data_IF_039095949830
#
_entry.id   IF_039095949830
#
_cell.length_a   1.000
_cell.length_b   1.000
_cell.length_c   1.000
_cell.angle_alpha   90.00
_cell.angle_beta   90.00
_cell.angle_gamma   90.00
#
_symmetry.space_group_name_H-M   'P 1'
#
loop_
_entity.id
_entity.type
_entity.pdbx_description
1 polymer ?
#
# COMPACT_ATOMS: atom_id res chain seq x y z
N UNK A 1 4.25 42.69 -46.46
CA UNK A 1 4.67 40.95 -45.99
C UNK A 1 4.75 41.20 -44.32
N UNK A 2 3.26 41.50 -43.99
CA UNK A 2 3.24 41.36 -42.48
C UNK A 2 3.02 39.98 -42.02
N UNK A 3 4.42 39.38 -41.06
CA UNK A 3 4.13 37.51 -40.91
C UNK A 3 3.30 37.98 -39.33
N UNK A 4 1.87 37.99 -39.42
CA UNK A 4 0.77 37.56 -37.83
C UNK A 4 1.44 36.40 -37.30
N UNK A 5 2.06 36.45 -36.24
CA UNK A 5 2.81 35.40 -35.07
C UNK A 5 1.57 35.15 -34.51
N UNK A 6 0.93 34.08 -34.74
CA UNK A 6 -0.49 33.09 -34.09
C UNK A 6 0.46 32.82 -32.40
N UNK A 7 -0.59 33.76 -31.81
CA UNK A 7 0.21 33.06 -30.18
C UNK A 7 -0.67 31.80 -30.06
N UNK A 8 0.04 30.74 -30.08
CA UNK A 8 -0.56 29.54 -30.01
C UNK A 8 -1.15 29.15 -28.48
N UNK A 9 -2.76 29.62 -28.11
CA UNK A 9 -2.86 29.41 -26.35
C UNK A 9 -2.66 28.28 -26.53
N UNK A 10 -1.19 28.05 -25.41
CA UNK A 10 -1.61 25.96 -24.84
C UNK A 10 -3.07 26.10 -23.88
N UNK A 11 -3.74 25.33 -24.46
CA UNK A 11 -5.37 25.03 -23.32
C UNK A 11 -4.64 24.26 -22.14
N UNK A 12 -4.61 24.83 -20.91
CA UNK A 12 -4.04 24.28 -19.94
C UNK A 12 -4.90 22.90 -19.54
N UNK A 13 -4.43 21.95 -19.62
CA UNK A 13 -5.23 20.81 -19.21
C UNK A 13 -5.68 20.53 -18.22
N UNK A 14 -7.30 20.01 -18.18
CA UNK A 14 -7.95 20.01 -16.64
C UNK A 14 -7.32 19.56 -16.13
N UNK A 15 -6.77 19.37 -14.82
CA UNK A 15 -5.98 18.51 -14.35
C UNK A 15 -7.07 17.46 -13.69
N UNK A 16 -7.75 17.12 -13.71
CA UNK A 16 -8.91 15.61 -13.31
C UNK A 16 -9.49 15.45 -14.35
N UNK A 17 -9.40 15.64 -15.57
CA UNK A 17 -9.94 15.08 -16.69
C UNK A 17 -10.95 13.67 -16.70
N UNK A 18 -11.93 13.72 -16.82
CA UNK A 18 -12.79 12.56 -16.40
C UNK A 18 -11.68 11.33 -17.31
N UNK A 19 -11.04 11.60 -18.66
CA UNK A 19 -10.69 10.02 -19.51
C UNK A 19 -9.01 10.21 -18.78
N UNK A 20 -8.71 11.10 -18.19
CA UNK A 20 -7.15 10.90 -18.13
C UNK A 20 -7.47 10.00 -16.54
N UNK A 21 -8.60 10.02 -15.91
CA UNK A 21 -9.01 9.77 -14.45
C UNK A 21 -9.07 7.90 -14.91
N UNK A 22 -9.81 7.37 -15.68
CA UNK A 22 -10.09 6.52 -16.46
C UNK A 22 -9.40 5.52 -16.76
N UNK A 23 -8.42 6.52 -17.55
CA UNK A 23 -7.04 5.58 -18.63
C UNK A 23 -6.26 5.19 -17.48
N UNK A 24 -6.20 6.13 -15.87
CA UNK A 24 -5.10 5.85 -15.23
C UNK A 24 -5.61 4.48 -14.33
N UNK A 25 -6.99 4.76 -14.32
CA UNK A 25 -7.31 3.46 -13.18
C UNK A 25 -7.09 2.45 -13.75
N UNK A 26 -7.04 1.65 -14.73
CA UNK A 26 -7.45 0.62 -16.11
C UNK A 26 -5.79 0.09 -15.88
N UNK A 27 -5.11 1.09 -15.65
CA UNK A 27 -2.78 0.91 -15.75
C UNK A 27 -2.89 1.01 -14.42
N UNK A 28 -3.17 0.82 -12.87
CA UNK A 28 -3.15 1.16 -12.11
C UNK A 28 -2.93 0.09 -11.13
N UNK A 29 -1.24 -0.46 -10.78
CA UNK A 29 -0.87 -1.80 -9.92
C UNK A 29 -1.66 -1.33 -8.47
N UNK A 30 -2.52 -2.39 -8.61
CA UNK A 30 -3.50 -2.35 -7.34
C UNK A 30 -2.76 -3.33 -6.45
N UNK A 31 -1.46 -3.70 -6.48
CA UNK A 31 -0.91 -4.30 -5.31
C UNK A 31 0.15 -3.36 -4.44
N UNK A 32 0.42 -2.10 -5.59
CA UNK A 32 1.00 -0.76 -5.12
C UNK A 32 0.03 0.02 -3.89
N UNK A 33 -0.82 -0.06 -4.26
CA UNK A 33 -2.00 0.70 -3.03
C UNK A 33 -2.26 -0.49 -1.75
N UNK A 34 -2.28 -1.89 -2.24
CA UNK A 34 -2.61 -2.62 -1.37
C UNK A 34 -1.47 -2.88 -0.14
N UNK A 35 -0.07 -2.82 -0.48
CA UNK A 35 1.35 -2.45 -0.32
C UNK A 35 1.26 -1.77 0.98
N UNK A 36 0.52 -0.07 0.25
CA UNK A 36 0.99 1.00 1.20
C UNK A 36 -0.84 0.98 2.54
N UNK A 37 -2.03 0.42 2.05
CA UNK A 37 -2.66 0.18 2.92
C UNK A 37 -2.33 -0.83 4.33
N UNK A 38 -1.83 -2.00 3.80
CA UNK A 38 -1.16 -2.71 4.85
C UNK A 38 -0.14 -2.60 5.43
N UNK A 39 0.52 -1.73 5.12
CA UNK A 39 1.49 -1.20 5.71
C UNK A 39 0.76 -0.18 6.95
N UNK A 40 0.56 0.79 5.92
CA UNK A 40 -0.29 1.54 7.43
C UNK A 40 -0.96 1.12 8.61
N UNK A 41 -1.81 -0.72 8.19
CA UNK A 41 -2.15 -1.07 8.90
C UNK A 41 -1.49 -1.48 10.17
N UNK A 42 -0.62 -2.27 9.97
CA UNK A 42 0.89 -2.39 10.30
C UNK A 42 1.28 -1.86 11.39
N UNK A 43 1.72 -0.12 11.21
CA UNK A 43 1.65 0.87 11.92
C UNK A 43 0.50 0.97 12.63
N UNK A 44 -0.45 1.11 12.19
CA UNK A 44 -1.63 1.39 13.65
C UNK A 44 -2.03 0.36 14.18
N UNK A 45 -1.48 -0.93 13.99
CA UNK A 45 -1.37 -2.14 15.08
C UNK A 45 -0.24 -1.77 16.44
N UNK A 46 1.11 -1.40 15.80
CA UNK A 46 2.08 -1.46 16.55
C UNK A 46 2.32 -0.20 17.02
N UNK A 47 1.32 1.09 16.98
CA UNK A 47 1.62 2.51 17.15
C UNK A 47 0.12 3.04 17.06
N UNK A 48 -1.07 2.45 17.89
CA UNK A 48 -2.06 2.64 17.88
C UNK A 48 -2.32 4.27 18.45
N UNK A 49 -3.05 5.54 18.49
CA UNK A 49 -2.88 6.89 18.72
C UNK A 49 -3.08 6.28 20.33
N UNK A 50 -3.86 5.55 21.13
CA UNK A 50 -3.66 5.62 22.81
C UNK A 50 -2.39 5.26 23.40
N UNK A 51 -2.02 4.81 22.26
CA UNK A 51 -0.59 4.67 23.10
C UNK A 51 0.83 5.23 23.26
N UNK A 52 0.36 6.10 21.64
CA UNK A 52 1.55 7.60 21.98
C UNK A 52 2.29 8.39 23.24
N UNK A 53 0.85 8.76 24.12
CA UNK A 53 1.20 9.47 25.50
C UNK A 53 1.87 8.64 26.23
N UNK A 54 2.32 6.99 26.47
CA UNK A 54 3.17 6.52 27.27
C UNK A 54 4.15 5.91 26.68
N UNK A 55 4.53 6.83 24.74
CA UNK A 55 5.72 5.68 24.33
C UNK A 55 7.01 6.51 25.02
N UNK A 56 7.90 5.42 25.64
CA UNK A 56 9.06 5.29 25.61
C UNK A 56 10.41 5.84 24.51
N UNK A 57 11.23 6.64 25.27
CA UNK A 57 12.46 6.91 24.14
C UNK A 57 12.38 5.86 23.07
N UNK A 58 13.00 4.37 23.76
CA UNK A 58 13.55 3.76 22.95
C UNK A 58 12.34 3.01 22.20
N UNK A 59 10.95 3.14 22.51
CA UNK A 59 10.25 2.88 21.28
C UNK A 59 10.10 3.59 20.72
N UNK A 60 10.53 5.37 20.64
CA UNK A 60 10.46 5.86 19.89
C UNK A 60 11.29 6.13 18.39
N UNK A 61 12.84 6.56 18.97
CA UNK A 61 13.58 6.81 18.28
C UNK A 61 14.15 5.95 17.49
N UNK A 62 14.78 6.22 16.22
CA UNK A 62 15.38 5.22 15.64
C UNK A 62 16.83 4.62 16.11
N UNK A 63 17.32 3.32 15.50
CA UNK A 63 18.37 3.30 16.12
C UNK A 63 18.89 1.92 17.18
N UNK A 64 17.76 1.62 17.28
CA UNK A 64 17.39 0.52 18.45
C UNK A 64 17.09 -0.60 17.51
N UNK A 65 17.45 -2.17 18.73
CA UNK A 65 17.57 -3.32 17.86
C UNK A 65 16.22 -3.85 17.59
N UNK A 66 14.68 -3.26 17.54
CA UNK A 66 14.15 -3.34 17.07
C UNK A 66 13.08 -2.31 16.51
N UNK A 67 11.97 -2.25 15.69
CA UNK A 67 11.31 -1.39 14.49
C UNK A 67 10.43 -0.49 15.82
N UNK A 68 11.19 0.88 15.81
CA UNK A 68 10.75 1.94 16.04
C UNK A 68 9.47 2.71 15.63
N UNK A 69 9.30 3.59 16.80
CA UNK A 69 8.17 4.44 15.91
C UNK A 69 8.74 5.05 14.57
N UNK A 70 9.96 6.15 14.79
CA UNK A 70 10.56 6.27 13.99
C UNK A 70 11.13 5.69 12.62
N UNK A 71 11.03 4.32 12.71
CA UNK A 71 12.09 3.30 11.94
C UNK A 71 10.70 3.15 11.22
N UNK A 72 9.45 2.85 11.51
CA UNK A 72 8.17 2.30 11.16
C UNK A 72 7.85 3.54 9.76
N UNK A 73 7.48 4.67 10.43
CA UNK A 73 7.45 5.75 9.68
C UNK A 73 8.19 6.39 8.57
N UNK A 74 9.35 5.99 8.79
CA UNK A 74 10.34 6.08 7.54
C UNK A 74 10.33 4.89 6.67
N UNK A 75 10.48 3.68 7.33
CA UNK A 75 11.06 2.92 6.02
C UNK A 75 9.82 1.86 6.29
N UNK A 76 9.18 1.38 7.43
CA UNK A 76 8.17 -0.01 7.31
C UNK A 76 6.90 0.91 6.07
N UNK A 77 6.68 2.29 6.07
CA UNK A 77 5.51 2.86 5.38
C UNK A 77 5.74 3.29 4.61
N UNK A 78 7.23 2.91 4.13
CA UNK A 78 7.62 3.84 2.42
C UNK A 78 6.78 3.19 1.63
N UNK A 79 5.77 2.27 1.29
CA UNK A 79 5.16 2.04 0.24
C UNK A 79 4.06 3.35 0.58
N UNK A 80 3.49 3.72 1.55
CA UNK A 80 2.56 4.67 1.80
C UNK A 80 3.49 6.18 1.24
N UNK A 81 4.09 6.21 1.57
CA UNK A 81 4.93 7.61 1.38
C UNK A 81 6.30 7.87 1.73
N UNK A 82 7.15 7.93 1.06
CA UNK A 82 8.66 8.10 1.37
C UNK A 82 9.29 9.51 1.31
N UNK A 83 9.96 9.52 2.88
CA UNK A 83 10.74 10.50 3.76
C UNK A 83 12.07 10.36 3.76
N UNK A 84 12.80 9.91 3.10
CA UNK A 84 14.04 9.56 3.30
C UNK A 84 14.89 10.55 2.75
N UNK A 85 16.49 10.38 2.93
CA UNK A 85 17.04 11.75 1.80
C UNK A 85 17.11 12.95 2.92
N UNK A 86 17.07 12.90 3.86
CA UNK A 86 17.20 13.82 5.12
C UNK A 86 17.70 13.36 6.81
N UNK A 87 18.66 13.56 7.10
CA UNK A 87 19.52 13.77 8.23
C UNK A 87 18.20 13.05 9.53
N UNK A 88 18.83 11.87 10.58
CA UNK A 88 17.96 11.62 11.65
C UNK A 88 17.70 12.69 12.74
N UNK A 89 18.11 13.71 12.35
CA UNK A 89 17.48 15.31 13.43
C UNK A 89 16.13 15.62 12.62
N UNK A 90 15.71 14.92 11.69
CA UNK A 90 14.41 15.02 11.25
C UNK A 90 13.52 14.64 12.41
N UNK A 91 13.74 13.71 13.17
CA UNK A 91 13.06 13.16 14.20
C UNK A 91 12.89 13.62 15.58
N UNK A 92 13.33 15.00 15.62
CA UNK A 92 13.78 15.23 17.16
C UNK A 92 14.66 14.50 17.90
N UNK A 93 14.94 13.35 17.98
CA UNK A 93 15.86 12.72 18.82
C UNK A 93 16.39 11.38 18.29
N UNK A 94 17.26 10.71 18.09
CA UNK A 94 17.74 9.49 17.93
C UNK A 94 18.83 8.59 18.27
N UNK A 95 18.92 7.49 18.40
CA UNK A 95 20.51 6.79 19.08
C UNK A 95 21.47 6.25 18.14
N UNK A 96 22.46 7.12 17.79
CA UNK A 96 23.24 7.07 16.98
C UNK A 96 24.77 7.75 17.36
N UNK A 97 25.50 7.96 15.99
CA UNK A 97 26.77 8.52 16.15
C UNK A 97 26.46 9.93 15.51
N UNK A 98 27.46 11.18 15.96
CA UNK A 98 27.29 12.30 15.52
C UNK A 98 28.52 12.39 14.62
N UNK A 99 28.24 13.60 13.66
CA UNK A 99 29.54 13.31 12.52
C UNK A 99 30.62 14.21 13.23
N UNK A 100 31.99 13.97 13.27
CA UNK A 100 33.04 13.92 14.26
C UNK A 100 33.02 13.61 15.23
N UNK A 101 32.24 12.21 15.80
CA UNK A 101 32.62 11.48 17.20
C UNK A 101 32.08 9.87 16.96
N UNK A 102 32.94 9.35 17.26
CA UNK A 102 32.63 7.99 17.15
C UNK A 102 31.54 6.78 17.98
N UNK A 103 31.61 7.74 19.29
CA UNK A 103 30.85 7.81 20.29
C UNK A 103 29.23 6.82 19.49
N UNK A 104 28.93 6.06 20.01
CA UNK A 104 27.03 5.70 19.72
C UNK A 104 26.18 6.38 21.08
N UNK A 105 25.26 6.98 20.85
CA UNK A 105 24.79 7.73 22.20
C UNK A 105 23.37 8.52 21.66
N UNK A 106 22.62 8.90 22.67
CA UNK A 106 21.38 9.87 22.16
C UNK A 106 21.99 11.47 21.97
N UNK A 107 21.17 11.48 20.72
CA UNK A 107 21.74 12.40 19.52
C UNK A 107 20.58 13.42 19.66
N UNK A 108 20.14 14.63 19.81
CA UNK A 108 19.52 15.42 18.99
C UNK A 108 20.07 17.15 18.90
N UNK A 109 18.63 17.64 17.85
CA UNK A 109 19.13 18.90 17.55
C UNK A 109 19.01 20.19 18.57
N UNK A 110 19.68 20.87 18.31
CA UNK A 110 19.46 22.32 19.62
C UNK A 110 17.94 22.71 19.28
N UNK A 111 17.38 22.98 18.15
CA UNK A 111 16.07 23.44 18.05
C UNK A 111 14.72 22.42 19.05
N UNK A 112 15.54 21.72 19.37
CA UNK A 112 14.37 20.51 20.43
C UNK A 112 15.09 20.62 22.06
N UNK A 113 15.89 21.26 22.45
CA UNK A 113 16.67 21.33 23.55
C UNK A 113 18.27 21.32 23.68
N UNK A 114 18.48 22.15 24.90
CA UNK A 114 20.15 22.65 25.27
C UNK A 114 20.34 20.99 25.59
N UNK A 115 20.08 19.90 26.40
CA UNK A 115 20.19 18.56 26.71
C UNK A 115 19.54 17.15 26.23
N UNK A 116 19.58 16.25 26.23
CA UNK A 116 19.04 15.00 25.91
C UNK A 116 17.40 15.06 26.60
N UNK A 117 17.18 15.40 27.66
CA UNK A 117 16.16 15.04 28.69
C UNK A 117 15.22 16.13 28.13
N UNK A 118 15.46 17.41 27.95
CA UNK A 118 14.81 18.33 27.38
C UNK A 118 14.33 17.97 25.78
N UNK A 119 15.07 17.69 25.44
CA UNK A 119 15.00 17.22 23.66
C UNK A 119 13.89 16.01 24.21
N UNK A 120 14.08 15.31 24.67
CA UNK A 120 13.07 14.17 24.50
C UNK A 120 11.83 14.80 25.09
N UNK A 121 11.48 15.08 25.97
CA UNK A 121 10.35 15.89 26.42
C UNK A 121 9.48 16.71 25.01
N UNK A 122 10.92 17.65 25.08
CA UNK A 122 9.91 18.60 23.85
C UNK A 122 9.47 18.10 22.65
N UNK A 123 10.29 16.96 21.86
CA UNK A 123 10.05 16.11 20.78
C UNK A 123 8.68 15.15 20.88
N UNK A 124 8.71 14.62 22.48
CA UNK A 124 7.44 13.85 22.45
C UNK A 124 6.39 14.71 22.91
N UNK A 125 6.54 15.73 23.58
CA UNK A 125 5.21 16.72 23.38
C UNK A 125 4.91 17.57 22.17
N UNK A 126 6.00 17.51 21.02
CA UNK A 126 5.25 17.81 19.76
C UNK A 126 5.21 17.23 18.91
N UNK A 127 5.29 15.61 19.43
CA UNK A 127 4.24 14.69 18.53
C UNK A 127 2.61 14.39 19.33
N UNK A 128 2.95 15.11 20.56
CA UNK A 128 1.43 14.44 20.97
C UNK A 128 0.42 15.71 20.58
N UNK A 129 0.79 17.08 20.98
CA UNK A 129 0.46 18.06 20.09
C UNK A 129 -0.09 17.63 19.00
N UNK A 130 0.76 17.79 17.61
CA UNK A 130 0.91 17.34 16.50
C UNK A 130 -0.29 16.32 16.40
N UNK A 131 -1.07 15.27 16.87
CA UNK A 131 -2.23 14.52 16.84
C UNK A 131 -3.18 14.96 17.82
N UNK A 132 -3.06 15.90 18.48
CA UNK A 132 -4.48 16.85 18.95
C UNK A 132 -4.47 17.73 18.09
N UNK A 133 -3.88 18.40 17.83
CA UNK A 133 -4.54 19.60 16.42
C UNK A 133 -4.96 18.92 15.33
N UNK A 134 -4.58 17.80 14.90
CA UNK A 134 -5.08 17.25 13.77
C UNK A 134 -6.30 16.25 13.72
N UNK A 135 -6.84 15.79 15.27
CA UNK A 135 -7.84 15.03 15.68
C UNK A 135 -9.31 15.82 15.28
N UNK A 136 -9.15 17.20 15.72
CA UNK A 136 -10.10 18.32 15.45
C UNK A 136 -11.26 17.83 14.54
N UNK A 137 -11.91 17.97 14.40
CA UNK A 137 -13.53 18.13 13.12
C UNK A 137 -12.84 18.72 11.95
N UNK A 138 -12.11 20.02 12.62
CA UNK A 138 -11.52 20.81 11.91
C UNK A 138 -10.21 21.26 12.36
N UNK A 139 -9.11 20.89 11.61
CA UNK A 139 -7.55 20.85 12.06
C UNK A 139 -7.21 22.19 12.53
N UNK A 140 -6.46 22.78 13.16
CA UNK A 140 -6.37 24.08 13.52
C UNK A 140 -4.38 23.95 12.51
N UNK A 141 -4.46 23.96 11.30
CA UNK A 141 -3.28 24.15 10.45
C UNK A 141 -2.28 24.96 10.55
N UNK A 142 -2.09 26.39 11.41
CA UNK A 142 -1.00 27.42 11.64
C UNK A 142 -0.55 26.61 12.70
N UNK A 143 -1.44 26.02 14.22
CA UNK A 143 -0.23 25.38 15.13
C UNK A 143 0.29 24.16 14.41
N UNK A 144 -0.71 23.24 13.75
CA UNK A 144 -0.19 22.00 12.79
C UNK A 144 1.60 22.66 12.33
N UNK A 145 1.54 23.57 11.67
CA UNK A 145 2.45 24.21 10.68
C UNK A 145 3.52 24.52 11.80
N UNK A 146 3.47 25.55 12.94
CA UNK A 146 4.25 25.91 14.03
C UNK A 146 4.87 24.77 14.80
N UNK A 147 4.04 23.62 14.44
CA UNK A 147 4.59 22.63 15.14
C UNK A 147 6.18 22.14 15.17
N UNK A 148 7.30 21.96 16.14
CA UNK A 148 8.71 21.88 15.79
C UNK A 148 9.57 20.74 15.12
N UNK A 149 8.14 19.97 14.79
CA UNK A 149 8.63 18.50 14.10
C UNK A 149 8.50 19.01 12.49
N UNK A 150 9.94 18.35 11.87
CA UNK A 150 10.54 18.55 10.54
C UNK A 150 8.93 18.08 9.79
N UNK A 151 8.83 19.13 8.90
CA UNK A 151 7.61 18.70 7.48
C UNK A 151 7.67 18.20 7.37
N UNK A 152 8.72 17.22 6.43
CA UNK A 152 8.13 15.70 5.55
C UNK A 152 8.04 14.36 6.79
N UNK A 153 8.26 14.87 8.25
CA UNK A 153 8.14 14.16 9.19
C UNK A 153 6.46 14.55 10.15
N UNK A 154 6.27 15.59 10.01
CA UNK A 154 4.72 15.72 10.77
C UNK A 154 3.60 15.10 9.44
N UNK A 155 3.97 15.78 8.12
CA UNK A 155 3.03 15.08 6.96
C UNK A 155 2.68 13.45 6.76
N UNK A 156 3.62 13.22 6.92
CA UNK A 156 3.90 11.83 6.83
C UNK A 156 2.89 11.24 8.17
N UNK A 157 3.28 11.43 9.45
CA UNK A 157 2.66 11.06 10.61
C UNK A 157 1.11 11.43 10.78
N UNK A 158 0.44 12.34 9.70
CA UNK A 158 -0.51 13.13 9.86
C UNK A 158 -1.66 11.88 8.59
N UNK A 159 -0.74 11.87 7.28
CA UNK A 159 -0.96 11.15 6.71
C UNK A 159 -1.73 9.52 7.26
N UNK A 160 -0.98 9.00 8.12
CA UNK A 160 -0.76 7.73 8.40
C UNK A 160 -1.69 7.66 9.44
N UNK A 161 -2.26 8.73 10.58
CA UNK A 161 -3.48 8.82 11.39
C UNK A 161 -4.77 9.16 10.70
N UNK A 162 -4.68 10.07 9.75
CA UNK A 162 -5.56 11.22 9.85
C UNK A 162 -5.61 10.88 8.39
N UNK A 163 -5.94 9.64 7.19
CA UNK A 163 -6.02 9.79 5.96
C UNK A 163 -6.85 10.45 5.35
N UNK A 164 -7.91 10.65 6.12
CA UNK A 164 -9.31 11.70 5.27
C UNK A 164 -9.36 12.92 5.47
N UNK A 165 -8.12 13.37 5.85
CA UNK A 165 -8.02 14.94 6.46
C UNK A 165 -6.66 15.47 6.07
N UNK A 166 -5.61 14.67 5.53
CA UNK A 166 -4.37 14.64 5.06
C UNK A 166 -3.85 13.75 3.94
N UNK A 167 -3.55 13.95 3.08
CA UNK A 167 -2.91 12.97 1.48
C UNK A 167 -1.58 12.77 2.33
N UNK A 168 -1.02 11.33 1.48
CA UNK A 168 0.43 10.95 1.79
C UNK A 168 1.40 11.92 0.84
N UNK A 169 0.96 13.30 0.72
CA UNK A 169 2.07 13.83 0.22
C UNK A 169 3.10 14.85 1.14
N UNK A 170 4.28 14.31 0.92
CA UNK A 170 4.56 15.04 2.46
C UNK A 170 6.02 15.92 2.19
N UNK A 171 6.17 16.30 0.76
CA UNK A 171 7.45 17.39 0.14
C UNK A 171 6.52 18.93 0.18
N UNK A 172 6.78 19.68 0.98
CA UNK A 172 6.49 20.90 0.95
C UNK A 172 6.41 21.54 -0.56
N UNK A 173 7.58 21.26 -0.98
CA UNK A 173 7.62 22.15 -2.34
C UNK A 173 6.28 21.32 -3.17
N UNK A 174 6.22 20.06 -3.46
CA UNK A 174 5.24 19.39 -4.39
C UNK A 174 4.11 19.42 -4.01
N UNK A 175 3.65 20.29 -2.77
CA UNK A 175 2.45 20.36 -2.31
C UNK A 175 2.04 22.02 -2.48
N UNK A 176 2.94 22.75 -2.91
CA UNK A 176 3.20 23.95 -3.53
C UNK A 176 2.75 24.08 -4.98
N UNK A 177 3.42 23.19 -5.54
CA UNK A 177 3.58 22.62 -7.03
C UNK A 177 2.04 22.48 -7.37
N UNK A 178 1.52 21.50 -6.97
CA UNK A 178 -0.10 21.18 -6.88
C UNK A 178 -1.03 21.92 -6.42
N UNK A 179 -0.87 23.05 -5.21
CA UNK A 179 -1.51 23.97 -4.70
C UNK A 179 -1.53 24.97 -6.38
N UNK A 180 -0.89 25.33 -6.41
CA UNK A 180 -0.41 26.33 -7.88
C UNK A 180 -1.28 25.47 -8.72
N UNK A 181 -1.03 24.58 -9.18
CA UNK A 181 -1.95 23.92 -10.64
C UNK A 181 -3.20 23.76 -10.28
N UNK A 182 -3.50 23.41 -8.79
CA UNK A 182 -4.94 23.73 -8.48
C UNK A 182 -5.59 25.01 -8.55
N UNK A 183 -4.71 25.85 -8.40
CA UNK A 183 -5.22 27.14 -8.51
C UNK A 183 -5.18 27.77 -6.85
N UNK A 184 -5.21 26.87 -5.85
CA UNK A 184 -6.04 27.03 -4.38
C UNK A 184 -4.84 28.70 -4.25
N UNK A 185 -5.51 29.07 -2.92
CA UNK A 185 -4.76 30.35 -2.09
C UNK A 185 -3.00 30.25 -1.90
N UNK A 186 -2.30 31.36 -2.16
CA UNK A 186 -1.24 31.24 -1.96
C UNK A 186 -0.58 31.63 -0.49
N UNK A 187 0.39 30.66 0.25
CA UNK A 187 0.54 31.41 1.39
C UNK A 187 0.12 30.53 2.56
N UNK A 188 -0.98 29.52 2.56
CA UNK A 188 -1.51 28.90 2.99
C UNK A 188 -0.30 27.75 4.09
N UNK A 189 -0.72 27.31 5.01
CA UNK A 189 -0.06 26.32 6.05
C UNK A 189 0.40 24.91 4.80
N UNK A 190 1.33 24.40 5.46
CA UNK A 190 1.50 23.23 4.49
C UNK A 190 0.38 22.24 4.52
N UNK A 191 0.22 21.86 5.78
CA UNK A 191 -0.95 20.92 5.87
C UNK A 191 -2.06 21.58 5.81
N UNK A 192 -2.69 22.52 5.47
CA UNK A 192 -3.86 23.16 5.00
C UNK A 192 -4.32 22.62 3.14
N UNK A 193 -3.06 22.64 2.60
CA UNK A 193 -2.25 21.87 1.29
C UNK A 193 -2.83 20.43 1.35
N UNK A 194 -2.30 19.73 2.30
CA UNK A 194 -2.82 18.66 2.57
C UNK A 194 -4.65 18.06 2.34
N UNK A 195 -4.91 19.54 3.47
CA UNK A 195 -5.98 18.73 3.51
C UNK A 195 -7.03 19.08 2.28
N UNK A 196 -6.65 20.75 1.59
CA UNK A 196 -7.26 21.01 0.20
C UNK A 196 -6.96 19.41 -0.77
N UNK A 197 -6.42 19.26 -0.83
CA UNK A 197 -5.78 18.19 -1.94
C UNK A 197 -6.72 16.60 -1.41
N UNK A 198 -7.10 16.31 -0.42
CA UNK A 198 -8.23 15.40 0.18
C UNK A 198 -9.44 15.68 -0.42
N UNK A 199 -9.95 17.23 0.03
CA UNK A 199 -11.46 17.74 -0.31
C UNK A 199 -11.19 17.74 -1.97
N UNK A 200 -10.18 17.70 -3.02
CA UNK A 200 -10.47 17.95 -4.57
C UNK A 200 -10.41 16.27 -4.80
N UNK A 201 -9.93 15.21 -3.93
CA UNK A 201 -10.20 14.01 -4.41
C UNK A 201 -11.68 13.59 -4.45
N UNK A 202 -12.33 14.28 -2.84
CA UNK A 202 -13.67 13.70 -2.17
C UNK A 202 -14.67 14.37 -3.11
N UNK A 203 -14.37 15.81 -3.58
CA UNK A 203 -15.37 16.30 -4.54
C UNK A 203 -15.61 15.49 -5.65
N UNK A 204 -14.59 15.20 -6.59
CA UNK A 204 -14.20 14.43 -7.63
C UNK A 204 -15.30 13.27 -8.24
N UNK A 205 -16.55 13.11 -9.45
CA UNK A 205 -17.17 11.49 -8.91
C UNK A 205 -16.43 10.36 -9.04
N UNK A 206 -14.82 10.79 -9.55
CA UNK A 206 -14.37 9.28 -9.70
C UNK A 206 -13.14 8.96 -8.52
N UNK A 207 -12.39 9.82 -8.01
CA UNK A 207 -11.46 10.17 -7.23
C UNK A 207 -11.37 9.89 -6.02
N UNK A 208 -12.99 10.22 -5.59
CA UNK A 208 -13.33 9.76 -4.17
C UNK A 208 -13.82 8.50 -3.57
N UNK A 209 -13.52 7.61 -4.69
CA UNK A 209 -13.51 6.23 -4.37
C UNK A 209 -12.51 5.74 -4.48
N UNK A 210 -11.55 6.66 -4.97
CA UNK A 210 -9.46 6.02 -5.28
C UNK A 210 -9.17 6.05 -3.31
N UNK A 211 -8.20 4.94 -3.43
CA UNK A 211 -7.35 5.27 -1.82
C UNK A 211 -6.17 6.66 -1.77
N UNK A 212 -6.28 7.39 -1.16
CA UNK A 212 -4.86 7.96 -0.90
C UNK A 212 -3.26 7.80 -1.53
N UNK A 213 -2.81 6.74 -1.40
CA UNK A 213 -1.89 6.43 -2.69
C UNK A 213 -2.45 6.10 -4.19
N UNK A 214 -3.39 5.56 -4.56
CA UNK A 214 -4.01 5.48 -5.57
C UNK A 214 -3.47 7.39 -6.43
N UNK A 215 -4.70 8.15 -5.48
CA UNK A 215 -4.71 9.39 -5.44
C UNK A 215 -3.16 10.09 -5.91
N UNK A 216 -2.07 10.05 -5.03
CA UNK A 216 -1.14 10.80 -4.63
C UNK A 216 0.06 10.51 -6.13
N UNK A 217 -0.37 8.87 -6.43
CA UNK A 217 0.56 8.22 -7.55
C UNK A 217 -0.28 9.15 -8.53
N UNK A 218 -1.14 9.02 -9.29
CA UNK A 218 -1.87 9.79 -10.26
C UNK A 218 -1.59 11.28 -10.26
N UNK A 219 -1.25 11.90 -9.14
CA UNK A 219 -0.56 13.33 -9.05
C UNK A 219 0.77 13.59 -9.36
N UNK A 220 1.43 12.97 -8.88
CA UNK A 220 2.78 12.52 -9.05
C UNK A 220 3.34 12.18 -10.57
N UNK A 221 3.01 11.30 -11.29
CA UNK A 221 2.96 10.84 -12.43
C UNK A 221 2.64 12.13 -13.39
N UNK A 222 1.54 12.46 -13.63
CA UNK A 222 0.74 13.81 -14.24
C UNK A 222 1.49 14.89 -14.20
N UNK A 223 1.81 15.43 -13.10
CA UNK A 223 2.20 16.94 -12.48
C UNK A 223 3.96 16.72 -11.97
N UNK A 224 3.97 15.90 -11.43
CA UNK A 224 5.44 15.97 -10.22
C UNK A 224 6.64 15.30 -10.89
N UNK A 225 6.62 14.11 -11.64
CA UNK A 225 7.45 13.88 -12.32
C UNK A 225 7.40 14.33 -13.89
N UNK A 226 8.81 15.10 -13.86
CA UNK A 226 9.20 15.62 -15.00
C UNK A 226 9.76 14.23 -15.73
N UNK A 227 9.40 13.73 -16.85
CA UNK A 227 9.44 12.74 -17.30
C UNK A 227 10.79 11.97 -16.98
N UNK A 228 10.76 10.74 -16.61
CA UNK A 228 11.72 8.95 -16.70
C UNK A 228 10.44 8.47 -17.64
N UNK A 229 10.37 8.77 -18.90
CA UNK A 229 10.33 6.82 -19.47
C UNK A 229 10.92 5.63 -19.40
N UNK A 230 10.51 4.63 -18.62
CA UNK A 230 10.47 3.53 -19.05
C UNK A 230 10.16 2.56 -18.24
N UNK A 231 8.75 2.43 -18.91
CA UNK A 231 7.85 0.99 -19.22
C UNK A 231 8.78 -0.31 -19.92
N UNK A 232 9.45 -1.01 -19.03
CA UNK A 232 9.69 -1.94 -19.50
C UNK A 232 9.02 -3.76 -18.49
N UNK A 233 7.93 -3.54 -19.84
CA UNK A 233 7.23 -4.96 -19.75
C UNK A 233 8.26 -5.99 -20.02
N UNK A 234 8.66 -6.92 -18.73
CA UNK A 234 9.39 -8.13 -19.23
C UNK A 234 8.54 -9.32 -19.69
N UNK A 235 7.98 -9.33 -20.89
CA UNK A 235 7.23 -10.45 -21.22
C UNK A 235 8.12 -11.56 -21.45
N UNK A 236 8.66 -12.92 -20.41
CA UNK A 236 9.79 -13.90 -20.22
C UNK A 236 8.89 -14.83 -20.61
N UNK A 237 8.51 -15.39 -21.57
CA UNK A 237 8.08 -17.03 -22.28
C UNK A 237 8.84 -18.05 -21.51
N UNK A 238 8.20 -18.41 -20.72
CA UNK A 238 8.56 -19.81 -19.57
C UNK A 238 8.17 -20.97 -20.21
N UNK A 239 9.14 -21.73 -21.18
CA UNK A 239 8.90 -23.13 -21.53
C UNK A 239 9.42 -23.87 -20.57
N UNK A 240 8.51 -24.93 -20.24
CA UNK A 240 8.51 -25.66 -19.63
C UNK A 240 9.14 -27.13 -19.97
N UNK A 241 10.88 -26.91 -18.97
CA UNK A 241 11.41 -28.41 -19.21
C UNK A 241 11.11 -29.46 -18.50
N UNK A 242 9.98 -30.56 -18.44
CA UNK A 242 10.05 -31.90 -17.90
C UNK A 242 11.16 -33.14 -18.11
N UNK A 243 12.31 -32.90 -17.08
CA UNK A 243 13.08 -34.67 -16.71
C UNK A 243 12.38 -35.32 -15.69
N UNK A 244 11.99 -36.45 -16.65
CA UNK A 244 11.37 -37.70 -15.78
C UNK A 244 12.56 -38.43 -14.93
N UNK A 245 12.65 -38.03 -13.44
CA UNK A 245 13.03 -38.53 -12.03
C UNK A 245 11.41 -39.30 -12.13
N UNK A 246 12.12 -41.30 -11.85
CA UNK A 246 11.09 -41.97 -11.61
C UNK A 246 11.79 -42.47 -10.02
N UNK A 247 11.41 -41.20 -9.38
CA UNK A 247 11.50 -41.74 -7.87
C UNK A 247 10.20 -42.17 -6.83
N UNK A 248 10.30 -43.26 -6.42
CA UNK A 248 9.10 -43.53 -5.80
C UNK A 248 8.54 -42.52 -4.66
N UNK A 249 7.18 -42.00 -5.48
CA UNK A 249 6.49 -40.93 -4.54
C UNK A 249 5.62 -41.31 -3.46
N UNK A 250 5.12 -40.95 -2.19
CA UNK A 250 4.35 -41.25 -1.57
C UNK A 250 3.00 -40.27 -1.62
N UNK A 251 2.55 -40.16 -2.85
CA UNK A 251 1.25 -39.66 -3.17
C UNK A 251 0.32 -38.92 -2.09
N UNK A 252 0.05 -39.27 -1.07
CA UNK A 252 -0.94 -39.47 -0.20
C UNK A 252 -0.30 -38.23 1.37
N UNK A 253 1.25 -38.27 1.52
CA UNK A 253 1.85 -37.72 2.03
C UNK A 253 2.43 -36.45 1.27
N UNK A 254 2.07 -36.22 0.04
CA UNK A 254 2.28 -35.26 -0.81
C UNK A 254 1.04 -34.34 -0.58
N UNK A 255 0.29 -35.19 -0.81
CA UNK A 255 -1.61 -34.10 -1.05
C UNK A 255 -1.22 -33.61 0.53
N UNK A 256 -1.39 -34.29 1.44
CA UNK A 256 -1.30 -33.33 2.96
C UNK A 256 -0.02 -32.68 3.18
N UNK A 257 1.07 -32.52 2.79
CA UNK A 257 1.87 -31.28 2.26
C UNK A 257 1.28 -30.42 1.41
N UNK A 258 0.51 -30.43 0.87
CA UNK A 258 0.12 -29.51 -0.57
C UNK A 258 -1.36 -29.00 0.35
N UNK A 259 -2.21 -29.94 1.07
CA UNK A 259 -3.37 -29.14 1.78
C UNK A 259 -3.18 -27.91 2.91
N UNK A 260 -2.13 -28.89 3.55
CA UNK A 260 -1.10 -28.11 4.75
C UNK A 260 -0.40 -26.45 4.38
N UNK A 261 0.37 -26.77 2.75
CA UNK A 261 0.60 -24.99 2.59
C UNK A 261 -0.43 -24.23 2.33
N UNK A 262 -1.93 -24.88 1.73
CA UNK A 262 -2.51 -24.34 1.03
C UNK A 262 -3.30 -23.50 2.12
N UNK A 263 -3.79 -24.14 3.29
CA UNK A 263 -3.71 -23.53 4.48
C UNK A 263 -3.22 -22.69 5.25
N UNK A 264 -2.02 -22.69 5.14
CA UNK A 264 -1.27 -21.68 5.86
C UNK A 264 -1.06 -20.28 5.04
N UNK A 265 -1.19 -20.66 3.60
CA UNK A 265 -1.35 -19.04 2.73
C UNK A 265 -2.80 -18.61 2.74
N UNK A 266 -3.54 -19.54 3.09
CA UNK A 266 -5.20 -18.82 3.51
C UNK A 266 -4.96 -18.52 4.84
N UNK A 267 -4.45 -18.35 5.99
CA UNK A 267 -4.67 -18.52 6.72
C UNK A 267 -3.34 -16.96 7.02
N UNK A 268 -2.25 -16.92 5.99
CA UNK A 268 -1.58 -15.57 6.21
C UNK A 268 -2.15 -14.29 5.27
N UNK A 269 -2.58 -14.73 3.98
CA UNK A 269 -3.54 -14.48 3.27
C UNK A 269 -4.50 -13.59 4.26
N UNK A 270 -5.52 -13.80 4.78
CA UNK A 270 -6.31 -13.30 5.47
C UNK A 270 -5.84 -12.08 6.29
N UNK A 271 -5.07 -12.78 7.24
CA UNK A 271 -4.71 -11.66 8.16
C UNK A 271 -3.43 -10.42 7.27
N UNK A 272 -3.27 -10.61 6.26
CA UNK A 272 -3.10 -9.07 5.70
C UNK A 272 -3.81 -8.66 4.69
N UNK A 273 -5.12 -9.36 4.52
CA UNK A 273 -6.38 -8.89 4.10
C UNK A 273 -7.62 -7.53 5.60
N UNK A 274 -7.10 -8.04 6.48
CA UNK A 274 -6.77 -7.73 7.79
C UNK A 274 -6.08 -6.20 7.94
N UNK A 275 -5.03 -6.49 8.05
CA UNK A 275 -4.45 -5.30 7.73
C UNK A 275 -4.83 -4.39 6.48
N UNK A 276 -4.55 -4.93 5.48
CA UNK A 276 -5.06 -3.98 4.49
C UNK A 276 -6.54 -3.44 4.92
N UNK A 277 -7.59 -3.64 5.38
CA UNK A 277 -8.62 -2.93 5.65
C UNK A 277 -8.53 -2.30 6.61
N UNK A 278 -7.41 -2.47 7.81
CA UNK A 278 -7.34 -1.50 9.23
C UNK A 278 -6.91 -0.51 8.08
N UNK A 279 -5.70 -0.38 7.51
CA UNK A 279 -4.95 0.41 6.98
C UNK A 279 -6.01 1.27 5.58
N UNK A 280 -6.69 0.99 4.96
CA UNK A 280 -7.60 1.83 4.28
C UNK A 280 -8.89 2.60 5.41
N UNK A 281 -8.82 2.41 6.44
CA UNK A 281 -9.79 2.63 7.72
C UNK A 281 -11.12 2.21 7.90
N UNK A 282 -11.02 0.72 7.15
CA UNK A 282 -12.38 0.06 7.14
C UNK A 282 -12.10 -1.05 8.08
N UNK A 283 -11.91 -0.98 9.02
CA UNK A 283 -11.19 -1.79 10.27
C UNK A 283 -12.63 -2.17 10.81
N UNK A 284 -13.84 -1.48 10.61
CA UNK A 284 -14.99 -2.16 11.35
C UNK A 284 -15.79 -2.92 10.02
N UNK A 285 -15.48 -3.19 9.21
CA UNK A 285 -15.53 -4.41 7.53
C UNK A 285 -14.42 -5.67 8.20
N UNK A 286 -13.37 -5.49 8.82
CA UNK A 286 -12.95 -6.37 8.95
C UNK A 286 -13.74 -8.23 9.65
N UNK A 287 -15.05 -7.56 10.33
CA UNK A 287 -16.21 -8.63 11.06
C UNK A 287 -16.96 -8.96 10.02
N UNK A 288 -17.28 -8.21 8.56
CA UNK A 288 -17.91 -8.58 7.70
C UNK A 288 -16.83 -9.60 6.58
N UNK A 289 -15.84 -9.84 6.76
CA UNK A 289 -15.64 -10.68 5.61
C UNK A 289 -15.78 -12.11 5.66
N UNK A 290 -16.30 -12.56 4.65
CA UNK A 290 -16.87 -13.83 4.38
C UNK A 290 -15.83 -15.15 4.51
N UNK A 291 -15.54 -16.06 5.26
CA UNK A 291 -15.11 -16.78 4.61
C UNK A 291 -15.90 -18.23 3.99
N UNK A 292 -14.98 -18.47 2.68
CA UNK A 292 -15.74 -19.03 1.58
C UNK A 292 -15.41 -20.51 1.41
N UNK A 293 -13.87 -20.95 1.94
CA UNK A 293 -13.33 -21.80 1.48
C UNK A 293 -13.92 -23.11 1.94
N UNK A 294 -14.82 -23.12 2.66
CA UNK A 294 -15.93 -24.63 2.77
C UNK A 294 -17.04 -24.67 1.87
N UNK A 295 -16.83 -23.49 0.97
CA UNK A 295 -18.27 -23.82 -0.18
C UNK A 295 -17.49 -23.64 -1.87
N UNK A 296 -16.57 -24.37 -2.49
CA UNK A 296 -16.29 -24.49 -3.69
C UNK A 296 -16.75 -23.29 -4.83
N UNK A 297 -18.09 -23.81 -4.13
CA UNK A 297 -19.13 -23.06 -5.84
C UNK A 297 -19.16 -21.54 -5.67
N UNK A 298 -18.76 -20.37 -4.94
CA UNK A 298 -18.62 -19.25 -4.92
C UNK A 298 -16.63 -18.98 -5.84
N UNK A 299 -16.03 -20.00 -5.95
CA UNK A 299 -14.55 -20.15 -6.64
C UNK A 299 -13.57 -19.10 -6.15
N UNK A 300 -14.01 -18.48 -4.90
CA UNK A 300 -13.46 -17.94 -4.31
C UNK A 300 -13.17 -18.62 -2.88
N UNK A 301 -11.99 -17.87 -2.17
CA UNK A 301 -11.54 -18.32 -0.75
C UNK A 301 -12.32 -17.27 0.43
N UNK A 302 -12.02 -16.11 -0.11
CA UNK A 302 -13.17 -14.94 1.01
C UNK A 302 -13.44 -13.70 0.28
N UNK A 303 -14.11 -13.09 0.61
CA UNK A 303 -14.79 -11.79 0.37
C UNK A 303 -14.79 -11.03 1.19
N UNK A 304 -14.25 -9.96 0.64
CA UNK A 304 -13.62 -8.39 1.37
C UNK A 304 -14.09 -7.58 0.68
N UNK A 305 -13.63 -6.31 1.31
CA UNK A 305 -14.43 -5.15 0.59
C UNK A 305 -13.15 -3.73 0.15
N UNK A 306 -13.25 -3.49 -0.87
CA UNK A 306 -12.01 -2.22 -1.50
C UNK A 306 -12.45 -1.30 -1.07
N UNK A 307 -13.91 -0.88 -0.81
CA UNK A 307 -14.62 0.38 -0.13
C UNK A 307 -15.79 -0.04 0.84
N UNK A 308 -16.45 0.48 1.54
CA UNK A 308 -17.83 0.45 1.91
C UNK A 308 -19.29 -0.19 1.24
N UNK A 309 -18.60 -0.08 -0.10
CA UNK A 309 -19.76 -0.51 -1.05
C UNK A 309 -19.40 -1.35 -2.36
N UNK A 310 -18.12 -1.85 -2.17
CA UNK A 310 -17.26 -2.42 -3.22
C UNK A 310 -17.21 -3.63 -2.76
N UNK A 311 -17.71 -4.77 -2.95
CA UNK A 311 -16.84 -6.53 -2.51
C UNK A 311 -15.84 -6.64 -3.22
N UNK A 312 -14.93 -7.21 -2.80
CA UNK A 312 -13.33 -7.61 -3.00
C UNK A 312 -13.46 -9.45 -3.34
N UNK A 313 -13.71 -9.75 -4.13
CA UNK A 313 -13.68 -11.44 -4.41
C UNK A 313 -11.58 -11.80 -4.28
N UNK A 314 -11.77 -12.71 -2.91
CA UNK A 314 -10.02 -13.31 -3.24
C UNK A 314 -9.41 -14.69 -3.31
N UNK A 315 -9.21 -15.38 -4.23
CA UNK A 315 -8.40 -16.62 -4.17
C UNK A 315 -6.96 -15.99 -4.40
N UNK A 316 -6.81 -17.56 -2.80
CA UNK A 316 -5.23 -17.74 -2.55
C UNK A 316 -4.99 -18.59 -3.05
N UNK A 317 -3.57 -18.06 -3.32
CA UNK A 317 -2.54 -19.09 -3.94
C UNK A 317 -1.30 -19.20 -3.63
N UNK A 318 -0.82 -20.39 -2.96
CA UNK A 318 0.34 -21.05 -2.70
C UNK A 318 1.17 -20.85 -4.16
N UNK A 319 2.49 -20.12 -3.95
CA UNK A 319 3.25 -20.15 -5.53
C UNK A 319 4.51 -21.23 -5.49
N UNK A 320 4.43 -21.56 -6.71
CA UNK A 320 5.94 -22.60 -6.50
C UNK A 320 7.02 -21.74 -7.67
N UNK A 321 7.87 -22.20 -7.47
CA UNK A 321 9.24 -21.29 -7.69
C UNK A 321 9.55 -22.32 -8.71
N UNK A 322 9.28 -22.21 -10.47
CA UNK A 322 10.14 -22.99 -11.36
C UNK A 322 10.79 -22.52 -12.18
N UNK A 323 11.92 -21.56 -11.89
CA UNK A 323 12.92 -21.04 -12.59
C UNK A 323 13.59 -20.16 -11.55
N UNK A 324 14.67 -18.77 -11.99
CA UNK A 324 15.03 -18.13 -11.22
C UNK A 324 14.31 -16.85 -11.12
N UNK A 325 13.12 -16.25 -11.68
CA UNK A 325 12.58 -15.36 -11.80
C UNK A 325 11.20 -16.00 -12.43
N UNK A 326 10.84 -17.12 -12.41
CA UNK A 326 9.49 -17.71 -12.74
C UNK A 326 9.06 -18.50 -11.60
N UNK A 327 7.34 -18.62 -11.70
CA UNK A 327 6.58 -19.24 -10.72
C UNK A 327 5.17 -19.56 -11.44
N UNK A 328 4.79 -20.38 -10.83
CA UNK A 328 3.57 -21.10 -11.12
C UNK A 328 2.79 -21.54 -9.71
N UNK A 329 1.38 -21.07 -10.13
CA UNK A 329 -0.51 -22.20 -9.15
C UNK A 329 -0.97 -22.48 -10.07
N UNK A 330 -1.82 -23.18 -9.37
CA UNK A 330 -2.81 -24.10 -9.88
C UNK A 330 -4.04 -23.36 -9.57
N UNK A 331 -4.90 -23.29 -10.58
CA UNK A 331 -6.42 -22.60 -11.02
C UNK A 331 -6.95 -23.78 -11.20
N UNK A 332 -8.54 -24.22 -10.31
CA UNK A 332 -8.95 -24.89 -10.60
C UNK A 332 -10.19 -24.23 -12.00
N UNK A 333 -11.15 -24.77 -12.76
CA UNK A 333 -12.04 -24.35 -13.78
C UNK A 333 -13.00 -23.55 -13.04
N UNK A 334 -13.72 -24.19 -11.69
CA UNK A 334 -14.76 -23.14 -11.48
C UNK A 334 -14.04 -22.00 -10.82
N UNK A 335 -12.88 -21.55 -10.12
CA UNK A 335 -12.12 -20.46 -10.11
C UNK A 335 -11.64 -19.62 -10.99
N UNK A 336 -11.53 -20.10 -12.17
CA UNK A 336 -11.41 -19.65 -13.93
C UNK A 336 -12.54 -18.99 -14.36
N UNK A 337 -13.58 -20.05 -14.17
CA UNK A 337 -15.09 -19.09 -14.47
C UNK A 337 -15.10 -18.29 -13.76
N UNK A 338 -15.10 -18.32 -12.38
CA UNK A 338 -15.98 -17.43 -11.42
C UNK A 338 -15.17 -15.84 -11.60
N UNK A 339 -14.02 -16.09 -11.95
CA UNK A 339 -12.85 -14.82 -12.02
C UNK A 339 -13.54 -13.69 -13.43
N UNK A 340 -13.71 -14.47 -14.56
CA UNK A 340 -14.07 -13.99 -15.69
C UNK A 340 -15.56 -13.48 -15.45
N UNK A 341 -16.77 -14.24 -14.70
CA UNK A 341 -17.74 -14.07 -14.02
C UNK A 341 -17.50 -12.34 -13.46
N UNK A 342 -16.75 -11.87 -12.88
CA UNK A 342 -16.33 -11.42 -11.72
C UNK A 342 -17.31 -9.70 -12.16
N UNK A 343 -18.13 -9.22 -11.53
CA UNK A 343 -18.69 -8.11 -11.43
C UNK A 343 -17.95 -6.84 -11.46
N UNK A 344 -17.44 -5.95 -12.11
CA UNK A 344 -16.72 -5.03 -12.17
C UNK A 344 -15.12 -4.91 -11.76
N UNK A 345 -15.03 -6.25 -11.84
CA UNK A 345 -13.56 -7.10 -12.40
C UNK A 345 -12.72 -6.76 -10.99
N UNK A 346 -13.56 -6.88 -9.65
CA UNK A 346 -12.83 -7.34 -8.35
C UNK A 346 -12.36 -8.52 -7.94
N UNK A 347 -12.02 -9.42 -8.77
CA UNK A 347 -11.25 -10.53 -8.63
C UNK A 347 -9.66 -10.65 -8.21
N UNK A 348 -9.22 -11.34 -6.94
CA UNK A 348 -8.22 -10.88 -7.11
C UNK A 348 -7.26 -12.08 -6.74
N UNK A 349 -6.24 -12.53 -6.94
CA UNK A 349 -5.38 -13.60 -6.61
C UNK A 349 -4.76 -12.77 -5.71
N UNK A 350 -4.95 -13.81 -4.56
CA UNK A 350 -3.81 -13.14 -3.39
C UNK A 350 -2.24 -14.48 -3.80
N UNK A 351 -1.47 -14.27 -4.46
CA UNK A 351 -0.08 -15.38 -4.70
C UNK A 351 0.73 -15.19 -3.38
N UNK A 352 0.62 -16.41 -2.57
CA UNK A 352 2.02 -16.02 -1.39
C UNK A 352 3.03 -17.17 -1.48
N UNK A 353 3.53 -16.30 -1.23
CA UNK A 353 5.34 -16.83 -1.45
C UNK A 353 5.86 -17.32 -0.19
N UNK A 354 6.49 -18.58 -0.19
CA UNK A 354 7.11 -19.12 0.81
C UNK A 354 8.68 -19.41 1.04
N UNK A 355 9.20 -19.35 2.22
CA UNK A 355 10.01 -19.76 2.37
C UNK A 355 10.54 -21.11 3.20
N UNK A 356 12.10 -21.55 3.76
CA UNK A 356 11.83 -22.76 4.51
C UNK A 356 11.22 -22.30 6.05
N UNK A 357 11.02 -21.28 6.10
CA UNK A 357 10.33 -21.00 7.68
C UNK A 357 8.69 -20.83 7.55
N UNK A 358 8.02 -20.68 6.51
CA UNK A 358 6.68 -20.49 6.24
C UNK A 358 6.38 -19.34 4.93
N UNK A 359 4.96 -18.91 5.18
CA UNK A 359 4.64 -17.72 4.22
C UNK A 359 5.80 -16.96 4.40
N UNK A 360 6.11 -16.03 3.58
CA UNK A 360 7.27 -14.56 3.69
C UNK A 360 6.67 -13.48 3.15
N UNK A 361 5.62 -13.91 1.57
CA UNK A 361 5.35 -12.50 1.03
C UNK A 361 4.10 -12.68 0.74
N UNK A 362 3.04 -11.89 0.32
CA UNK A 362 2.26 -11.61 -0.31
C UNK A 362 2.37 -10.40 -1.54
N UNK A 363 1.81 -11.22 -2.81
CA UNK A 363 1.59 -10.31 -4.09
C UNK A 363 -0.12 -10.48 -4.12
N UNK A 364 -0.58 -9.45 -4.34
CA UNK A 364 -1.54 -9.26 -4.96
C UNK A 364 -1.98 -9.03 -6.67
N UNK A 365 -2.90 -9.43 -6.97
CA UNK A 365 -3.23 -9.43 -8.60
C UNK A 365 -4.58 -9.52 -9.01
N UNK A 366 -4.93 -8.22 -10.14
CA UNK A 366 -6.68 -8.28 -10.33
C UNK A 366 -6.72 -9.90 -11.57
N UNK A 367 -7.55 -10.10 -11.74
CA UNK A 367 -7.66 -11.58 -12.18
C UNK A 367 -7.47 -10.88 -14.06
N UNK A 368 -7.88 -9.85 -14.53
CA UNK A 368 -7.94 -9.60 -15.41
C UNK A 368 -6.41 -9.33 -16.09
N UNK A 369 -5.74 -8.92 -15.18
CA UNK A 369 -4.03 -8.31 -15.59
C UNK A 369 -3.33 -9.87 -15.04
N UNK A 370 -3.67 -10.51 -14.47
CA UNK A 370 -3.25 -12.01 -14.43
C UNK A 370 -3.16 -12.57 -15.51
N UNK A 371 -4.24 -12.76 -16.19
CA UNK A 371 -4.37 -13.43 -17.39
C UNK A 371 -3.69 -12.63 -19.13
N UNK A 372 -3.50 -11.08 -18.51
CA UNK A 372 -2.47 -10.71 -19.49
C UNK A 372 -1.62 -10.79 -19.52
N UNK A 373 -0.79 -11.36 -18.96
CA UNK A 373 0.83 -11.63 -18.11
C UNK A 373 1.14 -12.83 -18.06
N UNK A 374 0.51 -13.87 -17.52
CA UNK A 374 0.42 -15.00 -17.64
C UNK A 374 0.41 -15.90 -18.86
N UNK A 375 1.23 -16.96 -18.76
CA UNK A 375 0.45 -18.28 -19.54
C UNK A 375 0.19 -19.36 -18.79
N UNK A 376 -1.24 -20.06 -19.33
CA UNK A 376 -1.98 -20.89 -18.81
C UNK A 376 -2.04 -22.08 -19.82
N UNK A 377 -1.32 -23.16 -19.02
CA UNK A 377 -0.98 -24.17 -19.63
C UNK A 377 -1.94 -25.63 -18.80
N UNK A 378 -2.97 -26.04 -19.34
CA UNK A 378 -4.19 -27.08 -19.18
C UNK A 378 -3.04 -28.22 -18.12
N UNK A 379 -3.93 -28.34 -16.92
CA UNK A 379 -3.27 -29.08 -15.61
C UNK A 379 -3.86 -30.33 -15.40
N UNK A 380 -4.94 -30.47 -15.59
CA UNK A 380 -6.17 -31.65 -15.08
C UNK A 380 -7.11 -31.43 -16.68
N UNK A 381 -7.49 -32.72 -16.37
CA UNK A 381 -9.03 -33.37 -17.57
C UNK A 381 -10.20 -33.89 -16.32
N UNK A 382 -11.51 -33.55 -16.74
CA UNK A 382 -12.76 -34.22 -15.77
C UNK A 382 -13.30 -34.60 -17.02
N UNK A 383 -13.06 -35.95 -16.96
CA UNK A 383 -14.35 -36.67 -18.34
C UNK A 383 -15.25 -37.07 -17.08
N UNK A 384 -16.92 -37.38 -17.70
CA UNK A 384 -18.09 -37.47 -17.66
C UNK A 384 -18.48 -38.45 -18.70
N UNK A 385 -19.53 -39.56 -18.30
CA UNK A 385 -19.99 -40.86 -18.74
C UNK A 385 -20.54 -40.86 -18.35
N UNK A 386 -22.24 -41.89 -18.92
CA UNK A 386 -23.21 -42.36 -18.56
C UNK A 386 -22.72 -43.45 -18.63
N UNK A 387 -23.30 -44.40 -17.08
CA UNK A 387 -23.28 -45.80 -17.19
C UNK A 387 -24.73 -46.57 -17.22
N UNK A 388 -25.19 -47.01 -17.87
CA UNK A 388 -26.19 -47.61 -17.43
C UNK A 388 -26.68 -49.22 -17.26
N UNK A 389 -26.77 -49.83 -16.39
CA UNK A 389 -26.78 -50.78 -15.81
C UNK A 389 -27.53 -51.86 -16.53
N UNK A 390 -27.53 -52.55 -17.05
CA UNK A 390 -28.58 -53.66 -17.71
C UNK A 390 -28.62 -54.26 -16.66
N UNK A 391 -30.00 -54.24 -16.52
CA UNK A 391 -30.74 -55.32 -15.57
C UNK A 391 -30.83 -56.47 -16.22
#
# INVERSE_FOLDING_TARGET
MHLCIRNRTVQKKKPLAKKDLIDFSNHYDDDKEFQAEQKRGEFLNDFPLTSLKKMTKERYAIGQPRPTFCDSVEFRTRSWAMIQGATADKFGIYFGKRKGSPKVTWQHPTRMGNNFEDAWQNTHNALIDLIENAQHKHPDFAKIDANPLTQMFKAKILSLYFPNKFINICSRDHLHELSSLFSMPEKLPTSEYQHRLINLKMDNEITRYWSNPKFMSFLYENFIRKEVTSTESIANKVTATTSLNHKEVNFDELQEQRNLIGKLAEEFAIEKEKERLKGAGLEHMISKIEDRRSRPGYGHDYLSWSTEDKPRQIEVKAVAKTGADSWRFFLSENEYQRSQESLENEWYFYLVFFDKNGPQALHICNSEEMYKQAEMIPASWSMYFDYHLKK
#
